data_IF_235905588761
#
_entry.id   IF_235905588761
#
_cell.length_a   1.000
_cell.length_b   1.000
_cell.length_c   1.000
_cell.angle_alpha   90.00
_cell.angle_beta   90.00
_cell.angle_gamma   90.00
#
_symmetry.space_group_name_H-M   'P 1'
#
loop_
_entity.id
_entity.type
_entity.pdbx_description
1 polymer ?
#
# COMPACT_ATOMS: atom_id res chain seq x y z
N UNK A 1 -61.45 7.91 -23.19
CA UNK A 1 -59.86 7.74 -23.42
C UNK A 1 -59.16 8.56 -22.44
N UNK A 2 -58.20 7.87 -21.87
CA UNK A 2 -58.01 8.51 -20.78
C UNK A 2 -56.26 9.27 -21.05
N UNK A 3 -55.81 10.43 -20.96
CA UNK A 3 -55.17 11.78 -21.94
C UNK A 3 -53.62 11.22 -20.96
N UNK A 4 -52.61 10.29 -21.52
CA UNK A 4 -51.82 10.61 -20.80
C UNK A 4 -50.68 11.97 -21.16
N UNK A 5 -50.20 12.78 -20.17
CA UNK A 5 -49.14 14.12 -20.12
C UNK A 5 -48.15 13.18 -20.66
N UNK A 6 -47.56 13.96 -21.66
CA UNK A 6 -46.11 13.83 -22.43
C UNK A 6 -45.93 14.91 -21.29
N UNK A 7 -44.62 14.19 -20.51
CA UNK A 7 -43.92 15.13 -20.16
C UNK A 7 -42.50 15.67 -20.80
N UNK A 8 -42.56 16.91 -21.57
CA UNK A 8 -41.67 17.10 -22.14
C UNK A 8 -40.06 17.00 -21.77
N UNK A 9 -39.81 16.05 -22.38
CA UNK A 9 -38.34 15.61 -22.11
C UNK A 9 -37.48 17.29 -22.53
N UNK A 10 -36.88 17.25 -21.32
CA UNK A 10 -36.00 18.94 -21.45
C UNK A 10 -34.46 18.00 -21.89
N UNK A 11 -34.07 18.23 -22.74
CA UNK A 11 -32.39 17.92 -23.21
C UNK A 11 -31.62 18.69 -22.87
N UNK A 12 -30.41 18.60 -22.28
CA UNK A 12 -29.05 18.96 -22.30
C UNK A 12 -28.69 19.73 -23.72
N UNK A 13 -28.29 21.21 -23.30
CA UNK A 13 -27.80 21.51 -24.45
C UNK A 13 -26.36 21.16 -24.40
N UNK A 14 -25.83 21.17 -25.89
CA UNK A 14 -24.16 20.66 -26.03
C UNK A 14 -23.41 21.82 -25.50
N UNK A 15 -23.76 22.93 -25.68
CA UNK A 15 -22.62 23.96 -24.68
C UNK A 15 -22.73 23.65 -23.04
N UNK A 16 -23.82 22.93 -22.89
CA UNK A 16 -24.28 23.06 -20.95
C UNK A 16 -23.08 21.74 -21.09
N UNK A 17 -22.94 21.10 -21.82
CA UNK A 17 -22.15 19.62 -21.83
C UNK A 17 -20.80 20.00 -22.02
N UNK A 18 -20.11 20.63 -23.04
CA UNK A 18 -18.77 21.16 -23.37
C UNK A 18 -18.20 22.09 -21.69
N UNK A 19 -19.33 23.20 -21.61
CA UNK A 19 -18.81 23.97 -19.92
C UNK A 19 -18.06 22.66 -18.59
N UNK A 20 -19.30 21.53 -18.81
CA UNK A 20 -19.32 20.86 -17.57
C UNK A 20 -17.83 20.02 -17.69
N UNK A 21 -17.63 19.35 -19.18
CA UNK A 21 -16.43 18.73 -19.33
C UNK A 21 -14.88 19.79 -19.23
N UNK A 22 -15.41 20.58 -19.42
CA UNK A 22 -13.94 21.86 -19.16
C UNK A 22 -13.74 22.01 -17.57
N UNK A 23 -14.80 22.27 -17.31
CA UNK A 23 -14.74 22.10 -15.44
C UNK A 23 -14.18 21.01 -14.82
N UNK A 24 -14.85 19.61 -15.34
CA UNK A 24 -13.96 18.27 -14.89
C UNK A 24 -12.99 18.15 -15.35
N UNK A 25 -12.22 18.67 -16.10
CA UNK A 25 -11.49 18.54 -17.10
C UNK A 25 -9.98 19.36 -16.06
N UNK A 26 -10.67 20.30 -15.75
CA UNK A 26 -9.55 21.00 -14.65
C UNK A 26 -9.19 20.48 -13.45
N UNK A 27 -10.64 20.46 -12.31
CA UNK A 27 -10.48 19.81 -11.20
C UNK A 27 -9.97 18.10 -11.55
N UNK A 28 -9.83 17.13 -12.40
CA UNK A 28 -9.21 16.36 -12.40
C UNK A 28 -7.94 16.01 -12.94
N UNK A 29 -7.33 17.30 -13.34
CA UNK A 29 -5.33 17.39 -12.91
C UNK A 29 -5.04 17.13 -12.04
N UNK A 30 -5.56 17.64 -10.57
CA UNK A 30 -5.29 17.76 -9.27
C UNK A 30 -5.94 16.74 -8.43
N UNK A 31 -6.90 16.44 -9.11
CA UNK A 31 -7.50 15.52 -7.99
C UNK A 31 -6.98 13.84 -8.19
N UNK A 32 -6.73 13.33 -9.76
CA UNK A 32 -6.32 12.18 -9.94
C UNK A 32 -5.23 11.79 -9.19
N UNK A 33 -4.16 12.92 -9.17
CA UNK A 33 -2.54 12.46 -9.00
C UNK A 33 -2.65 12.80 -7.22
N UNK A 34 -3.45 13.47 -6.22
CA UNK A 34 -3.62 13.56 -5.28
C UNK A 34 -4.58 12.47 -4.61
N UNK A 35 -5.28 11.55 -5.32
CA UNK A 35 -6.17 10.38 -5.22
C UNK A 35 -5.22 9.28 -5.21
N UNK A 36 -4.33 8.86 -6.39
CA UNK A 36 -3.22 7.99 -6.45
C UNK A 36 -2.44 7.94 -5.13
N UNK A 37 -2.51 9.64 -4.62
CA UNK A 37 -1.13 9.21 -3.62
C UNK A 37 -1.61 9.13 -2.36
N UNK A 38 -2.88 8.95 -2.29
CA UNK A 38 -3.66 8.62 -1.14
C UNK A 38 -3.97 7.43 -1.15
N UNK A 39 -4.13 6.93 -2.05
CA UNK A 39 -4.82 5.27 -2.19
C UNK A 39 -3.02 4.39 -2.03
N UNK A 40 -2.00 4.82 -2.68
CA UNK A 40 -0.87 4.65 -2.52
C UNK A 40 -0.25 4.12 -0.72
N UNK A 41 -0.59 5.76 -0.29
CA UNK A 41 -0.20 5.97 0.82
C UNK A 41 -0.82 4.77 1.87
N UNK A 42 -2.20 4.42 1.63
CA UNK A 42 -3.13 3.16 2.49
C UNK A 42 -2.83 2.29 2.35
N UNK A 43 -2.55 2.01 1.00
CA UNK A 43 -1.68 0.13 1.09
C UNK A 43 -0.07 0.53 1.68
N UNK A 44 0.50 1.09 1.58
CA UNK A 44 1.83 1.01 2.57
C UNK A 44 1.92 1.06 3.81
N UNK A 45 0.74 1.87 4.56
CA UNK A 45 0.23 1.39 6.16
C UNK A 45 -0.40 0.20 6.65
N UNK A 46 -1.18 -0.72 5.20
CA UNK A 46 -1.45 -1.65 5.40
C UNK A 46 -0.61 -2.65 5.55
N UNK A 47 0.73 -2.75 4.45
CA UNK A 47 1.50 -3.79 4.27
C UNK A 47 2.33 -3.14 5.71
N UNK A 48 2.59 -2.01 6.22
CA UNK A 48 3.44 -1.54 7.04
C UNK A 48 2.84 -2.11 8.96
N UNK A 49 1.48 -2.33 8.63
CA UNK A 49 0.79 -2.88 9.79
C UNK A 49 1.31 -4.58 9.69
N UNK A 50 1.04 -5.00 8.38
CA UNK A 50 1.27 -6.36 8.23
C UNK A 50 2.46 -6.68 8.69
N UNK A 51 3.99 -6.09 8.20
CA UNK A 51 5.16 -6.18 8.70
C UNK A 51 5.35 -6.18 10.30
N UNK A 52 4.89 -5.20 10.80
CA UNK A 52 4.63 -4.90 12.10
C UNK A 52 4.42 -6.10 12.99
N UNK A 53 3.56 -6.98 12.49
CA UNK A 53 2.48 -7.79 13.76
C UNK A 53 3.37 -9.07 13.84
N UNK A 54 4.53 -9.44 12.72
CA UNK A 54 5.71 -10.32 12.90
C UNK A 54 6.71 -9.92 13.67
N UNK A 55 7.50 -8.78 13.78
CA UNK A 55 8.12 -8.41 14.31
C UNK A 55 8.13 -8.96 15.95
N UNK A 56 7.67 -8.80 16.60
CA UNK A 56 7.34 -9.69 18.33
C UNK A 56 7.62 -11.41 17.89
N UNK A 57 6.58 -11.61 17.14
CA UNK A 57 7.08 -13.21 17.13
C UNK A 57 8.53 -13.92 16.67
N UNK A 58 8.93 -12.76 15.35
CA UNK A 58 10.65 -13.42 14.88
C UNK A 58 11.49 -12.65 16.15
N UNK A 59 11.10 -12.07 16.73
CA UNK A 59 12.00 -11.39 17.70
C UNK A 59 12.06 -13.08 19.00
N UNK A 60 11.11 -13.54 19.23
CA UNK A 60 11.04 -15.12 20.17
C UNK A 60 11.46 -16.02 19.53
N UNK A 61 11.09 -15.98 18.16
CA UNK A 61 11.92 -17.08 17.38
C UNK A 61 13.39 -17.04 17.17
N UNK A 62 14.11 -15.91 17.25
CA UNK A 62 15.50 -15.80 17.06
C UNK A 62 15.87 -16.10 18.41
N UNK A 63 15.34 -15.41 19.51
CA UNK A 63 16.31 -15.65 21.01
C UNK A 63 15.86 -17.56 21.18
N UNK A 64 14.77 -18.44 21.12
CA UNK A 64 14.45 -19.54 21.22
C UNK A 64 15.29 -20.37 20.12
N UNK A 65 15.31 -19.95 18.74
CA UNK A 65 15.93 -20.80 17.51
C UNK A 65 17.35 -20.74 17.01
N UNK A 66 17.31 -19.28 16.89
CA UNK A 66 18.32 -18.66 16.59
C UNK A 66 18.31 -17.73 14.69
N UNK A 67 19.05 -18.23 14.52
CA UNK A 67 18.37 -16.76 12.78
C UNK A 67 17.21 -17.44 12.00
N UNK A 68 16.72 -16.40 11.91
CA UNK A 68 15.27 -17.05 11.11
C UNK A 68 15.22 -17.49 9.71
N UNK A 69 14.98 -18.57 9.50
CA UNK A 69 15.15 -19.65 8.37
C UNK A 69 13.94 -20.39 7.85
N UNK A 70 13.47 -21.04 6.65
CA UNK A 70 12.12 -21.77 6.50
C UNK A 70 11.34 -20.70 6.03
N UNK A 71 10.53 -20.97 6.38
CA UNK A 71 9.24 -20.19 5.49
C UNK A 71 8.30 -18.80 6.94
N UNK A 72 7.42 -18.23 7.11
CA UNK A 72 6.94 -17.18 7.71
C UNK A 72 5.91 -17.94 8.54
N UNK A 73 5.37 -18.82 7.85
CA UNK A 73 4.29 -20.12 8.83
C UNK A 73 5.43 -20.57 10.40
N UNK A 74 6.60 -20.52 10.44
CA UNK A 74 7.30 -20.44 11.69
C UNK A 74 6.86 -19.71 12.67
N UNK A 75 6.00 -18.17 12.24
CA UNK A 75 5.72 -17.23 12.80
C UNK A 75 4.52 -16.98 13.44
N UNK A 76 3.25 -18.21 12.76
CA UNK A 76 2.06 -18.48 13.33
C UNK A 76 1.49 -17.31 12.13
N UNK A 77 1.90 -17.14 11.01
CA UNK A 77 1.09 -16.00 9.90
C UNK A 77 1.33 -16.83 8.85
N UNK A 78 0.80 -16.66 7.72
CA UNK A 78 0.36 -17.24 6.48
C UNK A 78 1.39 -15.97 5.59
N UNK A 79 1.90 -16.45 4.77
CA UNK A 79 2.91 -15.59 3.64
C UNK A 79 1.66 -14.63 2.74
N UNK A 80 0.79 -15.39 2.61
CA UNK A 80 -0.36 -14.17 1.82
C UNK A 80 -1.29 -13.66 2.67
N UNK A 81 -0.62 -13.15 3.99
CA UNK A 81 -2.06 -12.57 5.24
C UNK A 81 -2.60 -11.05 5.12
N UNK A 82 -2.00 -10.38 3.64
CA UNK A 82 -2.52 -9.49 3.10
C UNK A 82 -2.63 -9.38 1.57
N UNK A 83 -3.96 -8.84 1.12
CA UNK A 83 -4.20 -9.29 0.04
C UNK A 83 -3.48 -8.53 -1.11
N UNK A 84 -2.67 -7.31 -0.25
CA UNK A 84 -1.70 -6.63 -1.44
C UNK A 84 -0.48 -7.17 -1.27
N UNK A 85 -0.16 -8.91 -0.95
CA UNK A 85 1.21 -8.59 -0.89
C UNK A 85 1.73 -9.97 0.02
N UNK A 86 2.83 -9.75 -0.02
CA UNK A 86 3.76 -11.45 0.53
C UNK A 86 4.64 -11.06 1.79
N UNK A 87 4.25 -11.47 2.58
CA UNK A 87 5.52 -11.81 4.16
C UNK A 87 6.61 -12.92 3.21
N UNK A 88 8.08 -12.50 3.54
CA UNK A 88 9.03 -13.36 3.37
C UNK A 88 10.11 -13.38 4.10
N UNK A 89 11.19 -14.20 4.38
CA UNK A 89 12.49 -13.85 5.15
C UNK A 89 13.42 -13.43 4.08
N UNK A 90 13.97 -12.91 4.38
CA UNK A 90 15.34 -11.73 3.70
C UNK A 90 16.92 -12.70 3.96
N UNK A 91 17.98 -12.12 3.55
CA UNK A 91 19.19 -12.38 4.59
C UNK A 91 19.22 -11.79 5.51
N UNK A 92 19.82 -11.93 6.86
CA UNK A 92 21.05 -11.50 8.01
C UNK A 92 19.81 -11.47 8.59
N UNK A 93 18.56 -12.20 9.13
CA UNK A 93 17.59 -12.17 9.89
C UNK A 93 16.21 -10.73 9.55
N UNK A 94 16.16 -10.92 8.43
CA UNK A 94 15.62 -9.52 7.75
C UNK A 94 14.54 -10.55 7.38
N UNK A 95 12.81 -10.21 7.94
CA UNK A 95 11.54 -9.85 7.39
C UNK A 95 11.40 -8.76 5.99
N UNK A 96 10.87 -9.50 4.86
CA UNK A 96 10.18 -8.59 4.12
C UNK A 96 8.79 -8.42 3.87
N UNK A 97 8.31 -7.41 3.70
CA UNK A 97 7.09 -7.27 3.04
C UNK A 97 6.73 -6.69 1.64
N UNK A 98 6.61 -6.99 0.81
CA UNK A 98 6.48 -6.83 -0.63
C UNK A 98 5.05 -7.01 -1.48
N UNK A 99 4.69 -5.31 -1.42
CA UNK A 99 3.16 -5.39 -1.96
C UNK A 99 3.41 -6.16 -3.85
N UNK A 100 2.93 -6.98 -3.96
CA UNK A 100 2.43 -7.66 -5.30
C UNK A 100 1.33 -7.00 -6.47
N UNK A 101 0.70 -6.46 -5.44
CA UNK A 101 -0.61 -5.78 -6.63
C UNK A 101 -1.19 -4.64 -5.56
N UNK A 102 -2.13 -3.22 -6.22
CA UNK A 102 -1.97 -2.61 -5.87
C UNK A 102 -1.11 -1.02 -6.63
N UNK A 103 -1.65 0.49 -5.87
CA UNK A 103 -1.40 1.38 -5.86
C UNK A 103 0.80 1.78 -5.91
N UNK A 104 0.88 0.83 -4.74
CA UNK A 104 2.06 0.27 -4.01
C UNK A 104 2.77 -0.97 -4.15
N UNK A 105 2.30 -1.75 -5.19
CA UNK A 105 2.98 -2.51 -6.49
C UNK A 105 4.38 -2.06 -6.21
N UNK A 106 5.23 -3.45 -5.97
CA UNK A 106 6.75 -3.32 -6.15
C UNK A 106 7.49 -2.58 -4.78
N UNK A 107 6.86 -1.68 -3.85
CA UNK A 107 7.42 -1.58 -2.79
C UNK A 107 7.69 -2.47 -1.56
N UNK A 108 8.57 -2.11 -0.92
CA UNK A 108 8.80 -3.71 -0.11
C UNK A 108 9.55 -3.24 1.25
N UNK A 109 8.58 -3.49 2.08
CA UNK A 109 9.14 -2.78 3.70
C UNK A 109 9.83 -4.43 3.91
N UNK A 110 11.62 -3.95 4.64
CA UNK A 110 12.35 -4.63 4.99
C UNK A 110 12.90 -4.75 6.30
N UNK A 111 12.60 -5.18 7.18
CA UNK A 111 12.89 -4.70 8.72
C UNK A 111 13.90 -6.23 9.10
N UNK A 112 15.26 -5.74 9.43
CA UNK A 112 16.83 -6.23 9.65
C UNK A 112 16.95 -6.27 11.18
N UNK A 113 17.28 -7.42 11.82
CA UNK A 113 17.45 -7.36 13.10
C UNK A 113 18.84 -7.29 13.11
N UNK A 114 19.25 -6.21 13.07
CA UNK A 114 20.58 -5.41 14.07
C UNK A 114 21.09 -6.34 15.44
N UNK A 115 22.61 -7.12 15.39
CA UNK A 115 23.03 -7.07 16.51
C UNK A 115 22.73 -5.94 18.21
N UNK A 116 22.96 -4.60 17.46
CA UNK A 116 23.03 -3.74 18.55
C UNK A 116 22.31 -2.88 18.56
N UNK A 117 21.21 -2.45 17.79
CA UNK A 117 20.16 -1.63 17.50
C UNK A 117 18.82 -2.19 17.46
N UNK A 118 18.55 -3.09 17.81
CA UNK A 118 17.52 -4.66 17.75
C UNK A 118 16.86 -4.14 16.21
N UNK A 119 15.38 -3.79 15.83
CA UNK A 119 15.23 -3.64 14.50
C UNK A 119 15.02 -2.30 13.82
N UNK A 120 15.80 -2.40 12.51
CA UNK A 120 16.00 -1.54 11.91
C UNK A 120 14.95 -1.57 10.51
N UNK A 121 14.05 -0.70 9.96
CA UNK A 121 13.23 -0.54 9.09
C UNK A 121 13.68 0.59 8.04
N UNK A 122 13.66 -0.50 6.90
CA UNK A 122 14.14 0.38 5.45
C UNK A 122 12.74 -0.32 4.37
N UNK A 123 11.94 0.96 3.82
CA UNK A 123 10.83 1.15 2.88
C UNK A 123 11.82 1.56 1.23
N UNK A 124 11.49 0.50 0.75
CA UNK A 124 12.32 0.27 -1.02
C UNK A 124 11.36 0.65 -1.88
N UNK A 125 11.85 0.38 -3.59
CA UNK A 125 10.42 0.33 -4.52
C UNK A 125 9.40 1.53 -5.01
N UNK A 126 9.58 2.20 -4.21
CA UNK A 126 9.29 3.25 -4.40
C UNK A 126 9.47 4.51 -5.32
N UNK A 127 8.57 5.03 -6.18
CA UNK A 127 8.88 5.99 -7.09
C UNK A 127 9.28 7.45 -6.72
N UNK A 128 8.14 7.76 -5.60
CA UNK A 128 8.55 8.78 -4.66
C UNK A 128 8.12 8.26 -3.18
N UNK A 129 9.12 9.09 -2.15
CA UNK A 129 9.60 8.90 -0.38
C UNK A 129 8.33 9.51 0.09
N UNK A 130 7.72 10.32 -0.63
CA UNK A 130 6.78 10.68 -0.13
C UNK A 130 5.48 10.21 1.14
N UNK A 131 5.13 8.88 0.35
CA UNK A 131 4.24 8.40 1.32
C UNK A 131 4.75 7.07 2.06
N UNK A 132 6.25 7.70 2.37
CA UNK A 132 6.42 6.69 3.54
C UNK A 132 6.44 6.93 4.51
N UNK A 133 5.95 5.84 5.32
CA UNK A 133 5.78 6.02 7.15
C UNK A 133 6.98 6.30 7.84
N UNK A 134 7.00 7.51 8.60
CA UNK A 134 7.80 7.79 9.67
C UNK A 134 8.81 6.84 9.97
N UNK A 135 8.26 5.80 10.69
CA UNK A 135 9.03 4.57 11.28
C UNK A 135 9.73 3.64 10.57
N UNK A 136 9.49 3.72 9.07
CA UNK A 136 10.18 2.89 8.18
C UNK A 136 10.81 4.00 6.92
N UNK A 137 12.30 4.66 7.52
CA UNK A 137 12.19 5.81 5.92
C UNK A 137 12.72 4.85 4.83
N UNK A 138 12.25 5.48 3.48
CA UNK A 138 12.52 5.38 2.15
C UNK A 138 13.78 5.26 2.14
N UNK A 139 14.43 4.11 1.33
CA UNK A 139 16.14 4.00 0.99
C UNK A 139 15.83 4.62 -0.51
N UNK A 140 16.34 5.42 -1.11
CA UNK A 140 16.22 5.78 -2.38
C UNK A 140 17.44 4.93 -3.04
N UNK A 141 17.07 4.19 -4.18
CA UNK A 141 17.73 3.55 -5.06
C UNK A 141 18.40 3.95 -5.86
#
# INVERSE_FOLDING_TARGET
MKKNPNHKQQGFTLIELMIVVAIIGVLSAIAVPAYKDYVTKSELASGFATIKSVITPAELYIQETGPLSGGVNILGIAEKANPLGELSFGTDNSIIFEHKDGAAKGAKFTYTREETNGWTCALSGLTDDKNAPKGCPATKS
#
